data_IF_238441644138
#
_entry.id   IF_238441644138
#
_cell.length_a   1.000
_cell.length_b   1.000
_cell.length_c   1.000
_cell.angle_alpha   90.00
_cell.angle_beta   90.00
_cell.angle_gamma   90.00
#
_symmetry.space_group_name_H-M   'P 1'
#
loop_
_entity.id
_entity.type
_entity.pdbx_description
1 polymer ?
#
# COMPACT_ATOMS: atom_id res chain seq x y z
N UNK A 1 48.05 52.73 23.34
CA UNK A 1 47.01 53.41 24.06
C UNK A 1 46.28 53.97 22.61
N UNK A 2 44.88 53.37 22.55
CA UNK A 2 43.91 53.77 21.69
C UNK A 2 42.94 53.74 22.51
N UNK A 3 42.28 54.37 22.99
CA UNK A 3 40.53 54.73 23.57
C UNK A 3 39.86 54.47 22.70
N UNK A 4 38.84 53.49 22.33
CA UNK A 4 37.68 53.93 21.36
C UNK A 4 36.24 54.17 22.32
N UNK A 5 36.66 55.53 22.58
CA UNK A 5 35.03 55.99 22.94
C UNK A 5 34.00 55.58 22.21
N UNK A 6 33.35 55.10 22.66
CA UNK A 6 31.75 55.01 22.35
C UNK A 6 30.84 56.42 22.97
N UNK A 7 31.01 57.49 22.36
CA UNK A 7 29.45 58.37 22.47
C UNK A 7 29.12 58.56 21.81
N UNK A 8 27.63 57.60 22.22
CA UNK A 8 26.75 58.12 20.68
C UNK A 8 25.12 57.29 20.94
N UNK A 9 24.23 57.82 21.74
CA UNK A 9 22.67 57.16 21.66
C UNK A 9 22.27 56.90 20.17
N UNK A 10 22.88 55.44 19.54
CA UNK A 10 22.15 55.12 18.43
C UNK A 10 22.19 53.61 18.21
N UNK A 11 22.21 53.15 19.29
CA UNK A 11 22.03 51.22 19.41
C UNK A 11 20.39 51.19 19.23
N UNK A 12 19.45 52.08 20.00
CA UNK A 12 18.23 51.40 20.68
C UNK A 12 16.94 51.41 19.44
N UNK A 13 17.19 52.76 18.74
CA UNK A 13 16.13 52.63 17.76
C UNK A 13 15.85 51.39 16.58
N UNK A 14 17.43 50.71 16.19
CA UNK A 14 17.16 49.76 15.33
C UNK A 14 16.81 47.82 16.09
N UNK A 15 16.64 48.40 17.96
CA UNK A 15 16.21 47.51 18.50
C UNK A 15 14.73 46.85 18.48
N UNK A 16 13.92 47.93 17.93
CA UNK A 16 12.39 47.52 17.88
C UNK A 16 12.27 46.66 16.53
N UNK A 17 12.91 47.28 15.76
CA UNK A 17 12.97 46.99 14.35
C UNK A 17 13.21 45.35 14.17
N UNK A 18 14.64 45.72 14.90
CA UNK A 18 14.97 43.63 14.49
C UNK A 18 14.22 43.03 15.23
N UNK A 19 13.72 43.38 16.37
CA UNK A 19 12.47 42.58 17.15
C UNK A 19 11.04 42.35 16.05
N UNK A 20 10.38 43.12 15.69
CA UNK A 20 9.92 43.20 14.52
C UNK A 20 10.28 42.16 13.70
N UNK A 21 11.27 42.39 12.95
CA UNK A 21 11.89 41.48 11.47
C UNK A 21 12.11 40.03 12.46
N UNK A 22 12.11 39.88 13.76
CA UNK A 22 12.41 38.16 14.30
C UNK A 22 11.12 37.81 14.54
N UNK A 23 10.16 38.55 15.01
CA UNK A 23 8.58 38.15 14.68
C UNK A 23 8.29 37.94 12.95
N UNK A 24 8.09 39.01 12.35
CA UNK A 24 8.24 38.33 11.37
C UNK A 24 8.40 36.70 10.68
N UNK A 25 9.37 37.00 10.80
CA UNK A 25 10.16 35.61 10.64
C UNK A 25 9.73 34.34 10.95
N UNK A 26 9.74 34.40 12.47
CA UNK A 26 8.78 33.79 13.40
C UNK A 26 7.63 32.80 12.94
N UNK A 27 6.98 34.10 12.42
CA UNK A 27 5.23 34.13 12.12
C UNK A 27 5.39 33.75 10.94
N UNK A 28 6.39 33.67 9.88
CA UNK A 28 6.16 33.22 8.54
C UNK A 28 6.79 31.41 8.28
N UNK A 29 7.62 31.39 9.16
CA UNK A 29 8.19 29.94 9.21
C UNK A 29 6.94 29.03 9.42
N UNK A 30 6.30 29.46 11.15
CA UNK A 30 5.10 28.55 11.72
C UNK A 30 4.57 28.35 10.64
N UNK A 31 3.49 29.27 9.78
CA UNK A 31 2.67 29.26 8.45
C UNK A 31 3.07 28.62 7.34
N UNK A 32 4.95 28.68 7.14
CA UNK A 32 5.49 27.19 5.85
C UNK A 32 5.34 25.71 6.88
N UNK A 33 5.47 25.76 7.88
CA UNK A 33 5.51 24.28 8.60
C UNK A 33 4.12 24.24 8.65
N UNK A 34 3.10 25.10 8.69
CA UNK A 34 1.61 24.50 9.12
C UNK A 34 0.83 23.88 7.58
N UNK A 35 1.36 24.87 6.61
CA UNK A 35 1.09 24.14 5.28
C UNK A 35 1.62 23.38 4.50
N UNK A 36 3.05 22.94 4.80
CA UNK A 36 3.65 21.72 4.72
C UNK A 36 3.42 20.42 4.93
N UNK A 37 2.74 20.65 6.71
CA UNK A 37 2.28 19.65 7.67
C UNK A 37 0.81 19.18 6.41
N UNK A 38 0.08 20.30 6.38
CA UNK A 38 -1.39 19.57 5.70
C UNK A 38 -0.77 19.00 4.19
N UNK A 39 0.19 19.54 3.70
CA UNK A 39 0.59 18.48 2.23
C UNK A 39 1.07 17.50 3.04
N UNK A 40 1.71 17.20 3.60
CA UNK A 40 1.76 15.49 3.79
C UNK A 40 0.94 14.69 4.54
N UNK A 41 -0.11 15.09 5.36
CA UNK A 41 -1.20 14.66 5.71
C UNK A 41 -1.69 14.35 4.28
N UNK A 42 -2.22 14.97 3.40
CA UNK A 42 -3.15 14.92 2.08
C UNK A 42 -2.45 13.77 1.53
N UNK A 43 -0.59 14.17 1.51
CA UNK A 43 -0.13 13.27 0.31
C UNK A 43 -0.50 11.45 1.07
N UNK A 44 -0.41 11.40 2.22
CA UNK A 44 -0.17 10.03 2.94
C UNK A 44 -1.66 9.85 2.87
N UNK A 45 -2.74 10.49 2.73
CA UNK A 45 -4.42 9.90 2.64
C UNK A 45 -4.67 9.80 1.46
N UNK A 46 -3.70 10.20 0.44
CA UNK A 46 -3.90 10.10 -1.48
C UNK A 46 -3.67 8.74 -0.82
N UNK A 47 -2.36 8.52 -0.90
CA UNK A 47 -1.61 7.12 -1.49
C UNK A 47 -2.79 5.88 -0.74
N UNK A 48 -3.08 5.96 0.36
CA UNK A 48 -3.91 4.72 1.26
C UNK A 48 -4.62 5.11 0.16
N UNK A 49 -5.63 6.26 -0.27
CA UNK A 49 -6.53 5.44 -1.09
C UNK A 49 -6.20 5.31 -2.05
N UNK A 50 -5.63 6.19 -2.68
CA UNK A 50 -5.29 5.04 -3.98
C UNK A 50 -4.94 3.65 -3.73
N UNK A 51 -4.20 3.14 -3.13
CA UNK A 51 -3.63 1.39 -2.52
C UNK A 51 -5.23 0.76 -2.17
N UNK A 52 -6.05 1.51 -1.71
CA UNK A 52 -7.55 0.94 -1.13
C UNK A 52 -8.27 0.60 -2.75
N UNK A 53 -8.16 1.57 -3.22
CA UNK A 53 -9.25 1.14 -4.48
C UNK A 53 -8.41 0.46 -5.11
N UNK A 54 -7.34 -0.01 -5.71
CA UNK A 54 -6.80 -0.92 -6.68
C UNK A 54 -7.12 -2.46 -6.16
N UNK A 55 -7.47 -2.38 -4.93
CA UNK A 55 -8.27 -3.74 -4.51
C UNK A 55 -9.15 -3.87 -4.11
N UNK A 56 -9.97 -2.78 -4.18
CA UNK A 56 -11.64 -2.77 -4.47
C UNK A 56 -11.93 -3.09 -6.07
N UNK A 57 -10.78 -2.74 -6.90
CA UNK A 57 -11.13 -2.59 -8.58
C UNK A 57 -10.85 -4.33 -8.63
N UNK A 58 -9.84 -4.48 -8.49
CA UNK A 58 -9.39 -6.03 -8.18
C UNK A 58 -10.62 -7.07 -7.61
N UNK A 59 -10.83 -6.79 -6.60
CA UNK A 59 -11.96 -7.63 -5.80
C UNK A 59 -13.14 -7.46 -6.85
N UNK A 60 -13.86 -6.18 -7.28
CA UNK A 60 -14.65 -6.62 -8.44
C UNK A 60 -14.73 -7.55 -9.42
N UNK A 61 -13.42 -7.23 -10.05
CA UNK A 61 -13.64 -7.84 -11.25
C UNK A 61 -12.92 -9.45 -11.42
N UNK A 62 -12.43 -9.47 -10.09
CA UNK A 62 -11.91 -11.26 -10.03
C UNK A 62 -12.59 -12.23 -8.69
N UNK A 63 -12.73 -11.38 -8.24
CA UNK A 63 -13.44 -12.35 -6.69
C UNK A 63 -15.14 -12.37 -6.56
N UNK A 64 -15.69 -11.07 -6.96
CA UNK A 64 -17.12 -11.00 -7.58
C UNK A 64 -17.88 -11.90 -8.35
N UNK A 65 -17.31 -11.65 -8.88
CA UNK A 65 -17.14 -12.36 -10.82
C UNK A 65 -16.26 -13.95 -10.99
N UNK A 66 -15.98 -14.71 -9.62
CA UNK A 66 -14.68 -16.05 -9.81
C UNK A 66 -15.14 -16.34 -11.28
N UNK A 67 -14.36 -16.34 -12.07
CA UNK A 67 -14.14 -17.43 -13.32
C UNK A 67 -13.12 -18.96 -12.86
N UNK A 68 -14.00 -19.53 -12.40
CA UNK A 68 -13.30 -20.54 -11.70
C UNK A 68 -12.38 -21.31 -12.90
N UNK A 69 -13.10 -21.20 -14.44
CA UNK A 69 -12.05 -21.71 -14.82
C UNK A 69 -11.09 -21.42 -15.57
N UNK A 70 -10.48 -20.06 -15.01
CA UNK A 70 -9.00 -19.29 -15.73
C UNK A 70 -7.90 -20.21 -14.68
N UNK A 71 -8.43 -21.14 -13.39
CA UNK A 71 -7.77 -21.20 -12.27
C UNK A 71 -6.85 -23.00 -13.16
N UNK A 72 -5.35 -22.37 -12.70
CA UNK A 72 -4.60 -23.65 -13.04
C UNK A 72 -4.84 -24.49 -12.45
N UNK A 73 -4.04 -25.58 -12.76
CA UNK A 73 -4.01 -27.11 -12.15
C UNK A 73 -3.08 -26.69 -10.96
N UNK A 74 -3.09 -26.60 -9.71
CA UNK A 74 -2.03 -26.22 -8.45
C UNK A 74 -1.29 -27.92 -8.95
N UNK A 75 0.08 -27.56 -9.40
CA UNK A 75 1.26 -29.16 -9.23
C UNK A 75 1.66 -29.32 -7.55
N UNK A 76 1.01 -28.70 -7.06
CA UNK A 76 1.85 -28.67 -5.32
C UNK A 76 0.42 -29.33 -4.60
N UNK A 77 1.00 -30.40 -4.17
CA UNK A 77 -0.56 -31.33 -2.88
C UNK A 77 -0.07 -29.76 -1.77
N UNK A 78 -1.33 -29.04 -1.45
CA UNK A 78 -1.28 -27.78 -0.38
C UNK A 78 -0.99 -26.92 -0.71
N UNK A 79 -1.03 -25.96 0.07
CA UNK A 79 -0.43 -24.39 0.23
C UNK A 79 0.62 -24.00 -0.27
N UNK A 80 0.99 -23.98 -1.58
CA UNK A 80 2.46 -23.41 -2.06
C UNK A 80 2.62 -21.93 -2.32
N UNK A 81 4.11 -22.12 -1.98
CA UNK A 81 4.31 -20.81 -1.69
C UNK A 81 4.20 -19.80 -3.44
N UNK A 82 4.27 -18.48 -2.72
CA UNK A 82 3.73 -17.47 -3.55
C UNK A 82 5.29 -17.29 -4.43
N UNK A 83 6.22 -17.88 -4.59
CA UNK A 83 7.38 -17.37 -5.19
C UNK A 83 7.59 -17.90 -7.04
N UNK A 84 6.96 -18.57 -7.17
CA UNK A 84 7.17 -19.25 -8.59
C UNK A 84 6.53 -18.55 -9.46
N UNK A 85 7.75 -17.93 -10.33
CA UNK A 85 6.72 -16.63 -11.15
C UNK A 85 6.30 -17.07 -12.35
N UNK A 86 6.75 -18.31 -12.79
CA UNK A 86 5.92 -19.03 -14.30
C UNK A 86 4.64 -18.84 -14.22
N UNK A 87 3.72 -19.08 -12.69
CA UNK A 87 2.31 -19.15 -13.12
C UNK A 87 1.84 -17.66 -12.84
N UNK A 88 2.45 -16.55 -12.78
CA UNK A 88 2.11 -15.14 -12.32
C UNK A 88 1.46 -14.24 -13.04
N UNK A 89 0.05 -14.26 -13.64
CA UNK A 89 -0.61 -13.06 -14.50
C UNK A 89 -0.67 -12.04 -13.58
N UNK A 90 -1.02 -10.93 -14.99
CA UNK A 90 -0.40 -9.46 -14.60
C UNK A 90 -1.88 -8.97 -14.66
N UNK A 91 -2.39 -8.04 -13.69
CA UNK A 91 -3.55 -7.58 -14.23
C UNK A 91 -3.53 -5.99 -14.05
N UNK A 92 -3.47 -5.17 -14.56
CA UNK A 92 -3.26 -3.71 -14.94
C UNK A 92 -4.64 -2.94 -15.10
N UNK A 93 -4.93 -1.94 -14.09
CA UNK A 93 -5.92 -0.82 -14.01
C UNK A 93 -5.29 0.41 -14.24
N UNK A 94 -5.77 1.90 -14.71
CA UNK A 94 -5.20 3.00 -15.22
C UNK A 94 -3.70 3.15 -15.23
N UNK A 95 -2.90 3.04 -13.94
CA UNK A 95 -1.53 2.91 -14.01
C UNK A 95 -1.18 2.27 -13.10
N UNK A 96 -1.84 1.28 -12.54
CA UNK A 96 -0.96 0.54 -11.42
C UNK A 96 -1.06 -1.21 -11.94
N UNK A 97 -0.63 -1.75 -11.24
CA UNK A 97 -0.51 -3.36 -11.64
C UNK A 97 -0.72 -4.15 -10.23
N UNK A 98 -1.27 -5.38 -10.38
CA UNK A 98 -1.49 -6.21 -9.43
C UNK A 98 -0.70 -7.73 -10.48
N UNK A 99 -0.07 -8.28 -9.35
CA UNK A 99 0.67 -9.84 -9.97
C UNK A 99 -0.30 -11.15 -9.17
N UNK A 100 -1.04 -11.68 -10.01
CA UNK A 100 -2.15 -12.50 -9.25
C UNK A 100 -1.71 -13.90 -10.16
N UNK A 101 -2.30 -14.96 -9.56
CA UNK A 101 -2.32 -16.35 -9.64
C UNK A 101 -3.41 -17.16 -8.95
N UNK A 102 -3.94 -17.74 -9.67
CA UNK A 102 -5.26 -18.58 -9.92
C UNK A 102 -5.11 -20.01 -9.48
N UNK A 103 -5.41 -20.56 -8.86
CA UNK A 103 -5.03 -21.66 -8.61
C UNK A 103 -6.15 -22.58 -8.37
N UNK A 104 -6.07 -23.98 -8.69
CA UNK A 104 -6.94 -24.87 -8.37
C UNK A 104 -6.02 -26.01 -7.56
N UNK A 105 -6.94 -26.84 -6.72
CA UNK A 105 -6.58 -27.80 -6.19
C UNK A 105 -7.83 -28.69 -5.74
N UNK A 106 -7.26 -30.37 -5.99
CA UNK A 106 -8.11 -31.37 -6.24
C UNK A 106 -7.61 -32.03 -5.10
N UNK A 107 -8.48 -32.68 -4.62
CA UNK A 107 -7.76 -33.33 -2.88
C UNK A 107 -7.79 -34.64 -4.04
N UNK A 108 -6.75 -35.77 -3.18
CA UNK A 108 -6.76 -37.14 -3.73
C UNK A 108 -7.95 -37.73 -3.40
N UNK A 109 -7.91 -38.87 -4.34
CA UNK A 109 -9.24 -39.10 -4.37
C UNK A 109 -9.04 -40.54 -3.07
N UNK A 110 -10.00 -39.73 -1.84
CA UNK A 110 -9.95 -40.92 -0.82
C UNK A 110 -11.34 -41.61 -0.97
N UNK A 111 -11.36 -42.91 -0.29
CA UNK A 111 -12.48 -43.91 -0.80
C UNK A 111 -14.28 -43.23 -0.89
N UNK A 112 -14.41 -41.83 -0.53
CA UNK A 112 -15.86 -41.57 -0.74
C UNK A 112 -16.06 -40.56 -1.98
N UNK A 113 -16.08 -41.05 -2.95
CA UNK A 113 -16.53 -40.31 -4.55
C UNK A 113 -17.04 -39.02 -4.38
N UNK A 114 -16.15 -38.03 -3.77
CA UNK A 114 -16.60 -36.64 -3.98
C UNK A 114 -14.90 -35.77 -4.20
N UNK A 115 -14.40 -35.73 -5.39
CA UNK A 115 -13.78 -35.10 -5.78
C UNK A 115 -13.72 -33.52 -5.39
N UNK A 116 -13.12 -32.95 -4.08
CA UNK A 116 -13.50 -31.80 -3.23
C UNK A 116 -12.67 -30.39 -4.50
N UNK A 117 -12.97 -29.69 -5.17
CA UNK A 117 -12.53 -28.75 -5.85
C UNK A 117 -12.40 -27.21 -4.46
N UNK A 118 -11.11 -26.98 -4.47
CA UNK A 118 -10.64 -26.04 -4.07
C UNK A 118 -9.81 -24.96 -4.65
N UNK A 119 -10.46 -23.66 -4.39
CA UNK A 119 -9.56 -22.64 -5.36
C UNK A 119 -9.31 -21.60 -4.31
N UNK A 120 -7.74 -20.79 -5.20
CA UNK A 120 -7.10 -20.35 -4.41
C UNK A 120 -6.71 -18.77 -5.42
N UNK A 121 -7.08 -17.61 -5.02
CA UNK A 121 -6.75 -16.12 -5.99
C UNK A 121 -6.02 -15.65 -5.04
N UNK A 122 -4.33 -15.19 -4.81
CA UNK A 122 -3.69 -14.65 -4.66
C UNK A 122 -3.18 -13.59 -5.41
N UNK A 123 -3.35 -12.21 -4.99
CA UNK A 123 -2.97 -10.91 -5.69
C UNK A 123 -1.90 -10.26 -4.40
N UNK A 124 -0.67 -9.37 -5.45
CA UNK A 124 0.27 -8.83 -5.00
C UNK A 124 0.90 -7.75 -5.74
N UNK A 125 0.84 -6.08 -4.79
CA UNK A 125 1.71 -5.77 -6.09
C UNK A 125 3.29 -5.07 -5.66
N UNK A 126 3.89 -5.64 -4.85
CA UNK A 126 5.09 -5.93 -4.37
C UNK A 126 5.98 -7.01 -4.06
N UNK A 127 5.18 -8.62 -4.47
CA UNK A 127 5.44 -9.80 -4.17
C UNK A 127 6.00 -9.98 -2.45
N UNK A 128 5.72 -9.15 -1.69
CA UNK A 128 6.60 -9.19 -0.03
C UNK A 128 4.62 -9.52 0.07
N UNK A 129 3.82 -8.64 0.01
CA UNK A 129 1.98 -9.27 0.55
C UNK A 129 1.39 -9.95 -0.31
N UNK A 130 0.74 -10.59 -0.25
CA UNK A 130 -0.11 -10.85 -0.74
C UNK A 130 -1.33 -11.25 -0.29
N UNK A 131 -2.35 -10.72 -0.63
CA UNK A 131 -4.10 -10.71 -0.79
C UNK A 131 -4.40 -12.14 -1.48
N UNK A 132 -5.33 -12.63 -0.66
CA UNK A 132 -5.51 -14.21 -0.80
C UNK A 132 -7.41 -14.74 -0.76
N UNK A 133 -7.82 -14.94 -1.74
CA UNK A 133 -9.41 -15.47 -1.14
C UNK A 133 -9.14 -17.13 -1.67
N UNK A 134 -9.84 -17.69 -1.02
CA UNK A 134 -10.61 -18.98 -1.02
C UNK A 134 -11.41 -19.84 -1.14
N UNK A 135 -12.27 -20.12 -1.95
CA UNK A 135 -13.21 -21.21 -2.07
C UNK A 135 -12.78 -22.48 -1.93
N UNK A 136 -14.88 -22.84 -1.93
CA UNK A 136 -14.43 -24.36 -1.72
C UNK A 136 -16.04 -24.45 -3.02
N UNK A 137 -16.50 -25.40 -3.63
CA UNK A 137 -17.15 -25.45 -4.79
C UNK A 137 -17.77 -24.35 -4.99
N UNK A 138 -17.47 -23.15 -4.99
CA UNK A 138 -17.75 -21.74 -5.61
C UNK A 138 -18.10 -21.02 -4.73
N UNK A 139 -18.37 -21.50 -3.54
CA UNK A 139 -18.42 -20.38 -2.37
C UNK A 139 -17.45 -19.63 -2.01
N UNK A 140 -17.12 -18.68 -1.65
CA UNK A 140 -15.82 -18.09 -1.10
C UNK A 140 -16.07 -18.60 0.56
N UNK A 141 -15.22 -18.99 1.14
CA UNK A 141 -14.56 -19.48 2.08
C UNK A 141 -14.34 -18.33 3.21
N UNK A 142 -12.97 -17.86 2.78
CA UNK A 142 -12.18 -17.13 3.44
C UNK A 142 -11.48 -16.08 2.50
N UNK A 143 -10.93 -14.63 3.30
CA UNK A 143 -10.08 -14.11 2.49
C UNK A 143 -9.08 -13.27 3.66
N UNK A 144 -8.06 -12.80 3.65
CA UNK A 144 -6.88 -12.45 4.13
C UNK A 144 -5.80 -11.93 3.31
N UNK A 145 -4.71 -11.19 4.43
CA UNK A 145 -3.48 -10.67 3.92
C UNK A 145 -2.70 -11.97 4.21
N UNK A 146 -1.86 -12.91 3.44
CA UNK A 146 -0.70 -13.67 3.10
C UNK A 146 0.55 -13.02 3.29
N UNK A 147 1.84 -13.43 4.57
CA UNK A 147 3.19 -13.36 4.12
C UNK A 147 3.91 -14.30 3.29
N UNK A 148 4.27 -14.04 2.24
CA UNK A 148 5.53 -14.77 1.58
C UNK A 148 6.77 -15.54 2.95
N UNK A 149 6.61 -16.36 3.78
CA UNK A 149 7.67 -16.99 4.77
C UNK A 149 8.57 -17.52 4.05
N UNK A 150 9.92 -17.25 4.17
CA UNK A 150 11.01 -18.01 3.95
C UNK A 150 10.82 -19.63 4.69
#
# INVERSE_FOLDING_TARGET
MTNIYLSGQRGWVSLPIIALLLALSTLSAHYQQGLQAGFKWRSQLNDVTEEQKIWTDFYQAWVVSAHFSAAQASTCIGFCALHESRLESIWQTRNQQLYYRWERYTSAPDEMDNTQRSYRLCATQNQQQYRCWWWHEHRLLASGWVSASD
#
